data_IF_076220747573
#
_entry.id   IF_076220747573
#
_cell.length_a   1.000
_cell.length_b   1.000
_cell.length_c   1.000
_cell.angle_alpha   90.00
_cell.angle_beta   90.00
_cell.angle_gamma   90.00
#
_symmetry.space_group_name_H-M   'P 1'
#
loop_
_entity.id
_entity.type
_entity.pdbx_description
1 polymer ?
#
# COMPACT_ATOMS: atom_id res chain seq x y z
N UNK A 1 -3.34 87.77 -54.41
CA UNK A 1 -4.00 88.03 -53.05
C UNK A 1 -5.06 87.39 -52.41
N UNK A 2 -4.97 86.27 -52.14
CA UNK A 2 -6.22 85.20 -51.25
C UNK A 2 -5.83 84.25 -50.42
N UNK A 3 -5.72 84.08 -49.15
CA UNK A 3 -5.00 82.87 -48.83
C UNK A 3 -6.36 81.99 -48.70
N UNK A 4 -6.18 80.48 -48.93
CA UNK A 4 -7.32 79.53 -49.04
C UNK A 4 -6.76 79.02 -47.39
N UNK A 5 -7.52 78.84 -46.76
CA UNK A 5 -7.48 77.91 -45.22
C UNK A 5 -7.71 76.52 -45.60
N UNK A 6 -7.28 75.40 -45.71
CA UNK A 6 -7.56 74.01 -45.62
C UNK A 6 -7.64 73.58 -44.66
N UNK A 7 -9.06 73.03 -43.72
CA UNK A 7 -9.53 72.35 -42.66
C UNK A 7 -8.92 70.70 -43.09
N UNK A 8 -8.21 70.78 -42.09
CA UNK A 8 -7.91 69.04 -41.65
C UNK A 8 -8.89 68.19 -41.14
N UNK A 9 -9.98 67.47 -41.60
CA UNK A 9 -10.64 66.60 -40.88
C UNK A 9 -9.32 65.67 -39.88
N UNK A 10 -8.99 65.60 -38.58
CA UNK A 10 -8.70 64.20 -37.93
C UNK A 10 -9.81 63.41 -37.41
N UNK A 11 -9.78 62.35 -38.44
CA UNK A 11 -10.84 60.83 -37.88
C UNK A 11 -10.03 60.47 -36.91
N UNK A 12 -10.58 60.45 -35.45
CA UNK A 12 -9.72 59.89 -34.30
C UNK A 12 -10.64 58.29 -34.23
N UNK A 13 -9.71 57.32 -35.02
CA UNK A 13 -9.98 55.99 -34.83
C UNK A 13 -9.88 55.43 -33.55
N UNK A 14 -11.18 54.81 -32.61
CA UNK A 14 -10.73 54.14 -31.48
C UNK A 14 -10.48 53.02 -31.84
N UNK A 15 -9.29 52.48 -31.83
CA UNK A 15 -9.16 50.76 -31.85
C UNK A 15 -9.92 50.40 -30.27
N UNK A 16 -10.22 50.01 -30.15
CA UNK A 16 -10.70 49.10 -28.72
C UNK A 16 -9.83 47.78 -29.01
N UNK A 17 -8.95 47.58 -28.31
CA UNK A 17 -7.83 46.59 -27.94
C UNK A 17 -8.52 46.08 -26.95
N UNK A 18 -9.61 44.85 -27.54
CA UNK A 18 -9.60 43.71 -26.51
C UNK A 18 -8.95 42.67 -26.45
N UNK A 19 -7.99 42.96 -25.18
CA UNK A 19 -7.19 42.53 -24.55
C UNK A 19 -7.70 41.30 -24.12
N UNK A 20 -7.50 40.17 -24.66
CA UNK A 20 -7.99 38.71 -24.49
C UNK A 20 -6.82 38.50 -23.16
N UNK A 21 -7.64 38.45 -22.00
CA UNK A 21 -6.91 38.41 -21.00
C UNK A 21 -7.00 36.42 -20.73
N UNK A 22 -5.48 36.35 -21.55
CA UNK A 22 -5.24 34.65 -21.07
C UNK A 22 -5.84 34.42 -20.05
N UNK A 23 -6.77 33.51 -19.96
CA UNK A 23 -7.14 32.94 -18.18
C UNK A 23 -5.91 32.38 -17.71
N UNK A 24 -4.92 32.39 -17.31
CA UNK A 24 -4.15 31.91 -16.57
C UNK A 24 -4.59 30.33 -16.19
N UNK A 25 -4.08 29.22 -17.42
CA UNK A 25 -4.51 27.82 -17.06
C UNK A 25 -4.84 27.65 -15.05
N UNK A 26 -6.06 27.17 -14.90
CA UNK A 26 -5.47 26.59 -13.25
C UNK A 26 -5.19 25.25 -13.39
N UNK A 27 -4.54 25.31 -12.23
CA UNK A 27 -3.21 24.16 -12.23
C UNK A 27 -3.66 23.90 -10.72
N UNK A 28 -3.46 22.38 -10.47
CA UNK A 28 -3.31 21.21 -9.44
C UNK A 28 -2.35 20.91 -9.00
N UNK A 29 -2.08 20.93 -7.52
CA UNK A 29 -0.85 20.33 -7.23
C UNK A 29 -1.29 18.75 -6.86
N UNK A 30 -0.33 17.77 -7.29
CA UNK A 30 -0.62 16.52 -6.83
C UNK A 30 0.60 15.44 -6.44
N UNK A 31 0.44 15.54 -5.42
CA UNK A 31 1.59 14.26 -4.93
C UNK A 31 1.19 13.01 -4.91
N UNK A 32 2.27 11.96 -5.12
CA UNK A 32 1.76 10.56 -5.37
C UNK A 32 2.49 9.55 -5.21
N UNK A 33 2.56 8.22 -4.65
CA UNK A 33 3.78 7.68 -4.51
C UNK A 33 4.03 7.12 -6.34
N UNK A 34 5.31 7.15 -6.47
CA UNK A 34 5.83 6.33 -7.35
C UNK A 34 5.01 4.86 -7.38
N UNK A 35 4.92 4.46 -8.91
CA UNK A 35 4.44 2.90 -8.93
C UNK A 35 6.04 2.48 -9.18
N UNK A 36 6.04 1.06 -8.63
CA UNK A 36 7.00 -0.24 -9.16
C UNK A 36 7.54 -0.35 -9.98
N UNK A 37 6.48 -0.50 -11.03
CA UNK A 37 6.56 -0.67 -12.50
C UNK A 37 5.85 0.14 -13.50
N UNK A 38 5.92 0.35 -14.52
CA UNK A 38 5.94 1.28 -15.74
C UNK A 38 4.31 1.57 -15.77
N UNK A 39 3.78 0.25 -15.98
CA UNK A 39 2.04 0.03 -15.92
C UNK A 39 1.45 0.94 -14.94
N UNK A 40 1.70 1.04 -13.78
CA UNK A 40 1.22 1.31 -12.58
C UNK A 40 1.03 2.92 -12.96
N UNK A 41 2.16 3.10 -12.94
CA UNK A 41 2.32 5.14 -12.88
C UNK A 41 1.39 5.25 -14.77
N UNK A 42 1.66 4.38 -15.50
CA UNK A 42 0.91 4.87 -16.58
C UNK A 42 -0.39 4.76 -16.51
N UNK A 43 -0.97 4.01 -15.81
CA UNK A 43 -2.38 4.53 -15.52
C UNK A 43 -2.85 5.54 -14.54
N UNK A 44 -1.86 6.19 -13.60
CA UNK A 44 -2.16 7.03 -13.38
C UNK A 44 -1.98 8.51 -14.05
N UNK A 45 -1.20 8.65 -15.28
CA UNK A 45 -0.93 9.16 -16.05
C UNK A 45 -2.18 9.14 -16.98
N UNK A 46 -2.65 8.61 -17.52
CA UNK A 46 -3.47 8.14 -18.01
C UNK A 46 -5.26 8.82 -17.70
N UNK A 47 -5.41 8.59 -16.16
CA UNK A 47 -6.50 9.06 -15.98
C UNK A 47 -5.95 10.41 -15.29
N UNK A 48 -5.06 10.77 -15.24
CA UNK A 48 -4.97 12.40 -15.17
C UNK A 48 -5.32 13.13 -16.51
N UNK A 49 -4.77 12.42 -17.38
CA UNK A 49 -4.70 13.10 -18.85
C UNK A 49 -5.86 13.14 -19.10
N UNK A 50 -7.16 12.37 -18.76
CA UNK A 50 -8.68 12.04 -19.06
C UNK A 50 -9.35 13.33 -17.94
N UNK A 51 -8.39 13.41 -17.12
CA UNK A 51 -9.26 14.85 -16.15
C UNK A 51 -8.85 16.07 -16.82
N UNK A 52 -7.59 15.89 -17.44
CA UNK A 52 -6.81 17.66 -17.72
C UNK A 52 -8.21 17.76 -19.44
N UNK A 53 -8.55 17.05 -19.66
CA UNK A 53 -9.09 17.25 -21.28
C UNK A 53 -10.37 17.38 -20.87
N UNK A 54 -11.05 16.72 -19.63
CA UNK A 54 -12.61 17.24 -19.21
C UNK A 54 -12.50 18.40 -18.67
N UNK A 55 -11.69 18.44 -17.77
CA UNK A 55 -12.14 19.87 -16.84
C UNK A 55 -11.23 20.96 -17.26
N UNK A 56 -10.03 21.27 -18.25
CA UNK A 56 -9.40 22.35 -18.56
C UNK A 56 -8.62 22.65 -17.45
N UNK A 57 -8.16 21.96 -16.53
CA UNK A 57 -7.66 22.57 -15.05
C UNK A 57 -5.99 21.25 -15.45
N UNK A 58 -5.27 21.88 -15.07
CA UNK A 58 -3.64 21.17 -15.32
C UNK A 58 -2.98 20.59 -14.38
N UNK A 59 -2.65 19.39 -14.11
CA UNK A 59 -2.09 18.87 -12.90
C UNK A 59 -0.96 18.43 -13.06
N UNK A 60 -0.01 19.41 -11.90
CA UNK A 60 1.32 19.48 -11.88
C UNK A 60 1.46 18.47 -10.52
N UNK A 61 2.10 16.77 -10.96
CA UNK A 61 2.26 16.21 -11.06
C UNK A 61 3.84 15.95 -10.29
N UNK A 62 3.81 15.69 -8.74
CA UNK A 62 5.17 15.16 -8.10
C UNK A 62 5.23 13.51 -8.06
N UNK A 63 5.91 12.67 -8.28
CA UNK A 63 6.03 11.35 -7.98
C UNK A 63 7.07 11.31 -6.86
N UNK A 64 7.05 10.51 -5.14
CA UNK A 64 8.21 10.43 -4.87
C UNK A 64 8.44 9.07 -4.29
N UNK A 65 9.23 8.25 -4.21
CA UNK A 65 9.28 6.57 -3.42
C UNK A 65 8.55 6.81 -2.24
N UNK A 66 8.11 5.56 -1.68
CA UNK A 66 6.86 5.14 -1.05
C UNK A 66 7.54 5.88 0.77
N UNK A 67 9.05 5.80 1.16
CA UNK A 67 9.80 6.47 2.39
C UNK A 67 9.91 7.41 2.26
N UNK A 68 9.49 8.38 0.91
CA UNK A 68 9.63 10.06 1.15
C UNK A 68 8.48 10.59 1.38
N UNK A 69 7.48 9.88 1.47
CA UNK A 69 6.09 10.70 1.16
C UNK A 69 5.78 10.98 2.42
N UNK A 70 6.06 10.15 3.57
CA UNK A 70 5.52 10.92 4.80
C UNK A 70 6.46 12.16 5.63
N UNK A 71 7.63 11.94 5.45
CA UNK A 71 8.83 12.86 5.50
C UNK A 71 8.16 14.49 4.77
N UNK A 72 8.35 14.38 3.50
CA UNK A 72 7.73 15.92 2.71
C UNK A 72 6.27 15.96 2.80
N UNK A 73 5.57 15.35 3.09
CA UNK A 73 3.77 15.89 4.11
C UNK A 73 4.67 16.51 4.88
N UNK A 74 4.82 16.03 6.27
CA UNK A 74 5.00 16.48 7.13
C UNK A 74 5.42 18.13 7.38
N UNK A 75 6.70 17.82 6.43
CA UNK A 75 7.89 19.17 6.18
C UNK A 75 6.33 20.28 5.92
N UNK A 76 6.20 19.71 4.45
CA UNK A 76 5.50 20.27 3.64
C UNK A 76 3.73 21.05 4.63
N UNK A 77 3.27 20.12 5.61
CA UNK A 77 2.36 20.27 6.65
C UNK A 77 3.09 21.85 7.31
N UNK A 78 4.19 21.60 7.98
CA UNK A 78 4.65 22.31 9.01
C UNK A 78 4.77 24.20 8.51
N UNK A 79 5.74 23.94 6.93
CA UNK A 79 5.94 25.32 6.56
C UNK A 79 4.36 25.69 5.40
N UNK A 80 3.21 24.97 5.97
CA UNK A 80 1.97 25.14 4.88
C UNK A 80 1.70 25.26 3.16
N UNK A 81 2.82 24.33 3.14
CA UNK A 81 3.42 24.22 1.75
C UNK A 81 2.75 22.96 1.04
N UNK A 82 1.48 22.45 1.42
CA UNK A 82 1.21 21.29 1.12
C UNK A 82 0.68 21.50 -0.46
N UNK A 83 0.79 20.07 -1.27
CA UNK A 83 -0.22 19.78 -2.13
C UNK A 83 -2.08 20.11 -1.77
N UNK A 84 -2.52 20.05 -3.37
CA UNK A 84 -3.66 19.98 -3.41
C UNK A 84 -4.75 18.91 -3.21
N UNK A 85 -3.51 17.78 -3.41
CA UNK A 85 -4.12 16.69 -3.52
C UNK A 85 -3.04 15.45 -3.23
N UNK A 86 -3.02 14.28 -2.48
CA UNK A 86 -2.05 13.50 -2.06
C UNK A 86 -2.56 12.06 -1.82
N UNK A 87 -1.30 11.15 -2.18
CA UNK A 87 -2.13 10.16 -1.73
C UNK A 87 -0.14 9.79 -1.72
N UNK A 88 -0.46 8.64 -0.60
CA UNK A 88 0.97 7.35 -0.73
C UNK A 88 0.41 6.09 0.23
N UNK A 89 0.72 4.97 -0.66
CA UNK A 89 0.98 3.39 -0.01
C UNK A 89 0.94 3.08 1.58
N UNK A 90 1.28 4.10 2.03
CA UNK A 90 1.55 4.16 3.62
C UNK A 90 0.71 5.49 4.73
N UNK A 91 -0.30 6.37 3.84
CA UNK A 91 -0.98 7.46 4.94
C UNK A 91 -1.85 6.74 5.17
N UNK A 92 -2.21 5.68 4.48
CA UNK A 92 -3.78 4.74 5.89
C UNK A 92 -2.89 4.55 7.31
N UNK A 93 -2.05 3.68 7.43
CA UNK A 93 -1.94 3.09 8.82
C UNK A 93 -0.89 3.51 9.38
N UNK A 94 -0.87 4.78 9.14
CA UNK A 94 0.48 5.77 9.54
C UNK A 94 0.23 7.11 9.87
N UNK A 95 -0.61 8.14 9.25
CA UNK A 95 -1.20 9.09 9.37
C UNK A 95 -1.89 9.99 9.25
N UNK A 96 -2.91 9.78 8.16
CA UNK A 96 -4.26 9.56 7.88
C UNK A 96 -5.02 10.28 9.29
N UNK A 97 -5.16 8.86 10.08
CA UNK A 97 -6.29 9.06 10.78
C UNK A 97 -5.44 10.39 12.51
N UNK A 98 -4.69 10.07 12.07
CA UNK A 98 -3.84 11.40 13.07
C UNK A 98 -4.10 12.98 12.51
N UNK A 99 -4.06 13.03 11.04
CA UNK A 99 -4.14 14.30 10.59
C UNK A 99 -5.66 14.60 10.44
N UNK A 100 -6.21 13.47 10.23
CA UNK A 100 -7.92 13.52 10.41
C UNK A 100 -8.55 14.57 12.10
N UNK A 101 -7.83 13.64 12.47
CA UNK A 101 -8.20 13.97 14.38
C UNK A 101 -7.26 15.42 14.71
N UNK A 102 -6.07 15.92 14.10
CA UNK A 102 -5.52 17.22 14.27
C UNK A 102 -6.06 18.37 13.33
N UNK A 103 -7.79 17.55 12.67
CA UNK A 103 -8.06 19.05 11.77
C UNK A 103 -7.37 19.19 10.47
N UNK A 104 -6.28 18.48 9.96
CA UNK A 104 -5.20 18.66 9.17
C UNK A 104 -6.15 18.66 8.15
N UNK A 105 -6.95 17.78 7.93
CA UNK A 105 -7.94 17.51 6.42
C UNK A 105 -9.15 17.72 5.86
N UNK A 106 -9.11 18.07 4.96
CA UNK A 106 -10.25 19.03 4.33
C UNK A 106 -11.74 17.79 4.10
N UNK A 107 -13.16 18.04 4.24
CA UNK A 107 -14.00 17.13 4.31
C UNK A 107 -14.58 16.81 3.34
N UNK A 108 -14.61 15.48 3.09
CA UNK A 108 -15.13 15.11 1.31
C UNK A 108 -16.16 14.26 1.61
N UNK A 109 -17.28 14.64 2.46
CA UNK A 109 -18.21 14.21 2.57
C UNK A 109 -19.53 14.50 1.27
N UNK A 110 -19.06 15.51 0.90
CA UNK A 110 -20.09 15.98 -0.20
C UNK A 110 -19.36 15.12 -1.46
N UNK A 111 -18.98 14.39 -1.79
CA UNK A 111 -18.28 13.28 -2.74
C UNK A 111 -18.73 12.54 -2.50
N UNK A 112 -17.99 11.47 -1.17
CA UNK A 112 -18.23 10.31 -0.69
C UNK A 112 -19.87 10.03 -0.31
N UNK A 113 -20.62 10.94 0.01
CA UNK A 113 -21.98 10.41 0.28
C UNK A 113 -22.56 10.01 -0.14
N UNK A 114 -22.81 10.75 -1.81
CA UNK A 114 -23.47 10.64 -3.12
C UNK A 114 -23.30 8.84 -3.57
N UNK A 115 -22.19 8.24 -3.56
CA UNK A 115 -21.28 7.69 -4.24
C UNK A 115 -20.94 6.20 -3.11
N UNK A 116 -21.43 6.60 -1.76
CA UNK A 116 -21.49 5.52 -0.91
C UNK A 116 -21.63 4.41 -1.35
N UNK A 117 -22.81 3.59 -1.82
CA UNK A 117 -23.04 2.61 -2.02
C UNK A 117 -22.42 1.89 -2.92
N UNK A 118 -21.84 2.46 -3.73
CA UNK A 118 -20.90 1.66 -4.61
C UNK A 118 -19.47 1.02 -4.13
N UNK A 119 -18.89 1.63 -3.10
CA UNK A 119 -17.57 0.56 -2.43
C UNK A 119 -18.02 -0.23 -1.28
N UNK A 120 -16.98 -0.80 -1.14
CA UNK A 120 -17.24 -1.96 -0.37
C UNK A 120 -17.24 -1.06 0.73
N UNK A 121 -18.42 -2.13 2.07
CA UNK A 121 -18.47 -0.87 3.51
C UNK A 121 -17.12 -1.26 3.99
N UNK A 122 -16.30 -2.13 4.07
CA UNK A 122 -15.10 -1.62 4.71
C UNK A 122 -13.98 -0.55 4.39
N UNK A 123 -14.30 -0.37 2.99
CA UNK A 123 -13.03 0.53 2.39
C UNK A 123 -13.42 2.33 2.51
N UNK A 124 -15.43 2.16 2.38
CA UNK A 124 -15.66 3.68 3.29
C UNK A 124 -14.95 3.84 4.70
N UNK A 125 -15.51 3.05 5.14
CA UNK A 125 -15.46 3.21 6.85
C UNK A 125 -13.71 3.64 7.52
N UNK A 126 -12.77 2.89 6.87
CA UNK A 126 -11.72 3.35 6.92
C UNK A 126 -11.66 4.60 6.45
N UNK A 127 -12.23 5.36 5.84
CA UNK A 127 -12.67 7.25 5.63
C UNK A 127 -13.11 7.76 6.34
N UNK A 128 -14.00 7.00 7.15
CA UNK A 128 -14.93 7.95 8.18
C UNK A 128 -14.26 8.16 9.47
N UNK A 129 -13.86 9.30 9.29
CA UNK A 129 -12.70 9.59 10.88
C UNK A 129 -13.10 10.56 11.72
N UNK A 130 -12.74 10.68 13.04
CA UNK A 130 -13.25 11.80 13.68
C UNK A 130 -11.75 12.96 13.88
N UNK A 131 -12.61 14.41 13.66
CA UNK A 131 -11.93 15.17 13.92
C UNK A 131 -12.20 16.25 15.16
N UNK A 132 -11.09 16.29 15.83
CA UNK A 132 -11.36 17.50 17.23
C UNK A 132 -11.59 18.47 16.87
N UNK A 133 -11.09 18.91 15.90
CA UNK A 133 -10.82 20.21 16.19
C UNK A 133 -12.25 20.83 15.47
N UNK A 134 -12.89 20.28 14.74
CA UNK A 134 -14.58 20.02 14.19
C UNK A 134 -15.33 19.48 15.06
N UNK A 135 -15.31 18.76 15.78
CA UNK A 135 -15.72 18.15 17.10
C UNK A 135 -16.90 17.08 16.29
N UNK A 136 -16.60 16.29 15.29
CA UNK A 136 -17.33 16.13 14.16
C UNK A 136 -16.66 14.18 13.35
N UNK A 137 -17.33 13.33 13.71
CA UNK A 137 -16.75 12.92 12.37
C UNK A 137 -17.31 12.60 10.80
N UNK A 138 -16.86 12.30 10.03
CA UNK A 138 -16.80 12.76 8.33
C UNK A 138 -16.09 12.46 7.23
N UNK A 139 -15.70 12.55 6.21
CA UNK A 139 -14.93 11.37 5.31
C UNK A 139 -13.98 12.43 4.76
N UNK A 140 -12.62 12.01 5.57
CA UNK A 140 -11.52 13.17 5.90
C UNK A 140 -10.55 12.23 4.50
N UNK A 141 -10.83 11.02 3.69
CA UNK A 141 -10.06 10.48 2.72
C UNK A 141 -10.93 9.97 2.06
N UNK A 142 -10.00 9.94 0.66
CA UNK A 142 -10.92 8.75 -0.16
C UNK A 142 -10.73 7.25 -0.68
N UNK A 143 -11.22 6.91 -0.83
CA UNK A 143 -10.71 5.34 -1.04
C UNK A 143 -10.19 5.30 -2.36
N UNK A 144 -8.92 4.53 -2.28
CA UNK A 144 -8.16 4.08 -3.72
C UNK A 144 -8.65 2.61 -4.79
N UNK A 145 -7.66 1.91 -3.41
CA UNK A 145 -7.40 0.19 -3.27
C UNK A 145 -7.27 -0.36 -2.53
N UNK A 146 -7.26 -1.34 -2.37
CA UNK A 146 -6.87 -2.10 -1.22
C UNK A 146 -5.81 -3.05 -1.22
N UNK A 147 -5.09 -3.87 0.02
CA UNK A 147 -4.48 -5.39 -0.45
C UNK A 147 -4.43 -5.82 0.74
N UNK A 148 -4.16 -7.17 1.03
CA UNK A 148 -3.80 -7.99 1.91
C UNK A 148 -2.66 -8.46 1.58
N UNK A 149 -1.91 -9.47 2.08
CA UNK A 149 -0.54 -10.24 2.66
C UNK A 149 -1.00 -11.57 1.66
N UNK A 150 0.19 -11.85 0.89
CA UNK A 150 0.66 -13.09 -0.04
C UNK A 150 1.86 -13.53 0.22
N UNK A 151 1.88 -14.91 0.31
CA UNK A 151 3.04 -15.67 -0.07
C UNK A 151 3.41 -16.03 -1.55
N UNK A 152 4.47 -15.60 -2.27
CA UNK A 152 5.20 -16.00 -3.11
C UNK A 152 6.49 -16.84 -2.86
N UNK A 153 5.94 -17.89 -3.95
CA UNK A 153 7.78 -18.73 -4.20
C UNK A 153 8.14 -19.26 -5.70
N UNK A 154 9.36 -19.52 -5.98
CA UNK A 154 9.78 -19.92 -7.21
C UNK A 154 10.01 -21.38 -6.95
N UNK A 155 8.76 -21.81 -8.63
CA UNK A 155 8.74 -23.67 -8.42
C UNK A 155 10.20 -23.84 -9.00
N UNK A 156 10.52 -23.50 -9.83
CA UNK A 156 11.95 -24.33 -10.21
C UNK A 156 13.39 -24.21 -8.75
N UNK A 157 12.87 -23.74 -8.08
CA UNK A 157 13.92 -23.21 -6.68
C UNK A 157 13.15 -24.61 -5.97
N UNK A 158 11.86 -24.41 -5.87
CA UNK A 158 11.38 -25.70 -5.33
C UNK A 158 11.69 -27.33 -5.59
N UNK A 159 11.67 -27.22 -6.93
CA UNK A 159 11.62 -28.53 -7.58
C UNK A 159 13.41 -29.08 -7.61
N UNK A 160 14.57 -27.81 -8.11
CA UNK A 160 15.85 -28.05 -7.79
C UNK A 160 16.39 -28.55 -6.51
N UNK A 161 15.40 -28.18 -5.38
CA UNK A 161 15.58 -28.98 -4.37
C UNK A 161 15.21 -29.88 -3.77
N UNK A 162 14.15 -30.89 -5.26
CA UNK A 162 13.82 -32.24 -4.77
C UNK A 162 12.31 -31.92 -4.58
N UNK A 163 11.67 -31.45 -4.34
CA UNK A 163 9.99 -31.13 -4.00
C UNK A 163 9.49 -30.72 -5.04
N UNK A 164 7.77 -30.89 -4.63
CA UNK A 164 6.94 -30.47 -5.63
C UNK A 164 6.00 -29.29 -4.91
N UNK A 165 4.89 -28.74 -5.20
CA UNK A 165 3.68 -28.18 -4.93
C UNK A 165 2.98 -28.94 -4.00
N UNK A 166 2.83 -30.14 -3.93
CA UNK A 166 1.70 -31.04 -3.24
C UNK A 166 2.78 -31.32 -1.87
N UNK A 167 3.69 -31.49 -1.81
CA UNK A 167 4.43 -31.65 0.00
C UNK A 167 4.26 -30.41 0.60
N UNK A 168 4.03 -29.06 -0.18
CA UNK A 168 3.92 -27.74 1.10
C UNK A 168 3.25 -27.95 2.07
N UNK A 169 3.02 -28.17 3.35
CA UNK A 169 2.78 -28.38 4.26
C UNK A 169 1.54 -27.24 4.32
N UNK A 170 0.63 -27.25 5.15
CA UNK A 170 -0.95 -26.86 5.48
C UNK A 170 -0.91 -25.97 6.71
N UNK A 171 -0.32 -26.84 7.70
CA UNK A 171 -0.09 -26.48 9.14
C UNK A 171 0.91 -25.36 9.29
N UNK A 172 1.00 -24.70 10.14
CA UNK A 172 1.84 -23.57 10.61
C UNK A 172 2.91 -23.88 10.59
N UNK A 173 3.10 -24.43 11.80
CA UNK A 173 4.45 -24.71 12.32
C UNK A 173 5.11 -25.57 11.17
N UNK A 174 4.94 -26.97 10.78
CA UNK A 174 5.34 -27.14 10.08
C UNK A 174 5.74 -26.68 8.36
N UNK A 175 5.30 -25.44 7.94
CA UNK A 175 5.07 -24.69 6.69
C UNK A 175 6.37 -24.33 6.97
N UNK A 176 6.56 -23.09 8.04
CA UNK A 176 7.79 -22.46 8.15
C UNK A 176 9.25 -23.44 8.22
N UNK A 177 8.88 -24.75 8.76
CA UNK A 177 9.93 -25.49 9.06
C UNK A 177 10.69 -26.27 7.42
N UNK A 178 9.27 -26.26 6.65
CA UNK A 178 9.63 -26.65 5.45
C UNK A 178 10.62 -26.07 4.71
N UNK A 179 10.04 -24.87 4.58
CA UNK A 179 11.07 -23.75 4.12
C UNK A 179 12.46 -23.89 4.64
N UNK A 180 12.69 -24.06 5.63
CA UNK A 180 14.16 -23.61 6.85
C UNK A 180 14.83 -24.80 6.54
N UNK A 181 13.91 -26.00 7.43
CA UNK A 181 14.68 -27.52 7.35
C UNK A 181 14.94 -27.94 6.08
N UNK A 182 14.25 -27.79 5.07
CA UNK A 182 14.38 -28.79 3.92
C UNK A 182 14.75 -28.37 2.98
N UNK A 183 13.57 -27.35 2.07
CA UNK A 183 14.38 -26.39 1.07
C UNK A 183 15.12 -26.08 1.27
N UNK A 184 15.63 -25.21 1.86
CA UNK A 184 17.18 -24.16 1.72
C UNK A 184 17.93 -25.38 1.92
N UNK A 185 18.37 -26.23 2.70
CA UNK A 185 19.41 -26.83 2.50
C UNK A 185 19.59 -27.72 1.46
N UNK A 186 18.58 -29.03 0.78
CA UNK A 186 18.21 -29.37 -0.17
C UNK A 186 18.74 -28.30 -1.26
N UNK A 187 18.47 -27.12 -1.52
CA UNK A 187 18.74 -26.45 -2.41
C UNK A 187 20.08 -25.77 -2.31
N UNK A 188 20.99 -25.68 -1.62
CA UNK A 188 22.06 -25.08 -1.27
C UNK A 188 22.73 -26.80 -1.48
N UNK A 189 22.53 -27.56 -1.07
CA UNK A 189 23.29 -28.94 -1.31
C UNK A 189 23.33 -29.08 -2.87
N UNK A 190 21.94 -29.35 -3.78
CA UNK A 190 22.24 -29.56 -4.84
C UNK A 190 22.74 -28.56 -5.86
N UNK A 191 22.60 -27.60 -5.70
CA UNK A 191 23.29 -26.52 -6.82
C UNK A 191 23.76 -25.36 -6.29
N UNK A 192 24.79 -25.67 -5.40
CA UNK A 192 26.26 -25.14 -4.75
C UNK A 192 25.51 -23.76 -4.51
N UNK A 193 24.53 -22.62 -4.65
CA UNK A 193 23.71 -21.61 -4.14
C UNK A 193 23.84 -21.44 -2.73
N UNK A 194 23.85 -20.26 -2.48
CA UNK A 194 23.86 -19.54 -0.93
C UNK A 194 22.35 -18.77 -0.60
N UNK A 195 21.40 -19.12 -1.96
CA UNK A 195 20.19 -19.04 -1.53
C UNK A 195 19.08 -19.17 0.37
N UNK A 196 18.57 -18.32 0.56
CA UNK A 196 17.63 -18.72 1.64
C UNK A 196 15.99 -19.11 1.47
N UNK A 197 15.77 -19.70 2.54
CA UNK A 197 14.48 -20.47 2.30
C UNK A 197 13.12 -19.43 2.10
N UNK A 198 13.60 -18.49 2.95
CA UNK A 198 12.46 -17.45 2.92
C UNK A 198 13.00 -15.88 2.89
N UNK A 199 12.50 -15.11 2.23
CA UNK A 199 12.23 -13.44 2.33
C UNK A 199 11.65 -13.17 3.41
N UNK A 200 12.61 -12.96 4.57
CA UNK A 200 10.93 -12.25 5.89
C UNK A 200 11.72 -10.84 6.14
N UNK A 201 11.17 -9.76 5.80
CA UNK A 201 11.39 -8.35 6.32
C UNK A 201 11.32 -7.84 7.54
N UNK A 202 11.99 -7.03 8.31
CA UNK A 202 12.17 -6.97 9.27
C UNK A 202 12.59 -5.69 9.79
N UNK A 203 12.90 -4.48 8.68
CA UNK A 203 13.51 -3.62 9.23
C UNK A 203 12.80 -2.32 9.33
N UNK A 204 13.04 -2.07 10.53
CA UNK A 204 12.16 -1.01 11.15
C UNK A 204 11.48 0.34 10.14
N UNK A 205 12.07 0.40 8.87
CA UNK A 205 11.94 1.76 8.21
C UNK A 205 10.95 0.96 6.62
N UNK A 206 10.38 -0.20 7.02
CA UNK A 206 10.12 -1.29 5.89
C UNK A 206 8.24 -1.07 6.47
N UNK A 207 7.60 -0.78 5.61
CA UNK A 207 5.90 -1.00 5.56
C UNK A 207 5.45 -2.90 5.62
N UNK A 208 6.38 -3.58 4.82
CA UNK A 208 6.19 -5.04 4.68
C UNK A 208 6.66 -5.82 5.93
N UNK A 209 7.54 -4.65 7.02
CA UNK A 209 7.57 -5.45 8.30
C UNK A 209 6.42 -5.51 9.10
N UNK A 210 6.02 -4.39 8.67
CA UNK A 210 4.73 -3.78 9.78
C UNK A 210 3.42 -5.05 9.31
N UNK A 211 3.48 -5.13 8.10
CA UNK A 211 2.25 -6.28 7.34
C UNK A 211 2.32 -7.46 7.44
N UNK A 212 3.84 -8.05 7.55
CA UNK A 212 3.98 -9.28 7.98
C UNK A 212 4.25 -9.78 9.15
N UNK A 213 4.49 -9.02 10.14
CA UNK A 213 3.97 -9.22 11.68
C UNK A 213 2.90 -9.16 11.82
N UNK A 214 1.91 -7.96 11.70
CA UNK A 214 0.57 -7.83 12.11
C UNK A 214 -0.02 -9.22 11.39
N UNK A 215 -0.04 -9.50 9.88
CA UNK A 215 -0.47 -11.35 9.91
C UNK A 215 -0.09 -12.70 10.98
N UNK A 216 1.15 -12.21 11.07
CA UNK A 216 1.51 -13.39 11.76
C UNK A 216 0.40 -13.47 12.96
N UNK A 217 0.20 -12.13 14.21
CA UNK A 217 -0.33 -11.96 15.06
C UNK A 217 -2.09 -12.03 14.82
N UNK A 218 -2.55 -11.98 13.24
CA UNK A 218 -3.61 -12.43 13.36
C UNK A 218 -3.90 -14.14 13.34
N UNK A 219 -2.74 -14.58 13.06
CA UNK A 219 -2.73 -16.77 13.03
C UNK A 219 -2.92 -16.56 14.43
N UNK A 220 -2.43 -16.17 15.19
CA UNK A 220 -2.42 -16.28 16.54
C UNK A 220 -3.82 -16.03 17.43
N UNK A 221 -4.66 -14.91 16.44
CA UNK A 221 -6.16 -14.66 17.52
C UNK A 221 -5.66 -13.66 18.06
N UNK A 222 -4.74 -12.62 17.50
CA UNK A 222 -4.56 -11.29 18.78
C UNK A 222 -5.46 -10.31 18.43
N UNK A 223 -6.16 -9.86 19.19
CA UNK A 223 -6.72 -8.37 19.41
C UNK A 223 -6.35 -7.27 20.59
N UNK A 224 -5.79 -6.49 19.52
CA UNK A 224 -5.58 -5.08 20.39
C UNK A 224 -6.43 -4.70 20.70
N UNK A 225 -7.76 -4.08 20.36
CA UNK A 225 -8.26 -2.93 20.94
C UNK A 225 -9.98 -4.02 20.45
N UNK A 226 -11.22 -3.46 21.04
CA UNK A 226 -12.67 -4.00 20.75
C UNK A 226 -12.93 -3.21 19.56
N UNK A 227 -14.61 -3.74 19.20
CA UNK A 227 -15.04 -2.85 18.69
C UNK A 227 -15.41 -1.41 18.19
N UNK A 228 -15.50 -1.01 20.32
CA UNK A 228 -15.30 0.53 19.96
C UNK A 228 -13.67 1.23 19.97
N UNK A 229 -12.58 0.10 19.36
CA UNK A 229 -11.49 1.07 19.84
C UNK A 229 -10.85 1.00 21.11
N UNK A 230 -11.57 0.73 21.87
CA UNK A 230 -10.48 0.29 23.84
C UNK A 230 -9.68 -0.79 23.28
N UNK A 231 -8.53 -0.19 23.84
CA UNK A 231 -7.49 -1.44 24.03
C UNK A 231 -7.80 -2.49 25.18
N UNK A 232 -6.87 -3.71 24.76
CA UNK A 232 -7.28 -4.77 24.76
C UNK A 232 -5.73 -5.41 25.61
N UNK A 233 -4.70 -4.81 25.41
CA UNK A 233 -3.42 -4.28 25.49
C UNK A 233 -3.44 -5.58 27.21
N UNK A 234 -3.98 -5.34 28.17
CA UNK A 234 -3.83 -5.91 29.38
C UNK A 234 -4.83 -7.05 29.66
N UNK A 235 -5.06 -8.01 28.14
CA UNK A 235 -5.62 -8.94 28.52
C UNK A 235 -4.45 -10.18 28.01
N UNK A 236 -4.35 -10.95 29.15
CA UNK A 236 -3.29 -12.26 29.00
C UNK A 236 -3.31 -13.06 27.91
N UNK A 237 -4.45 -13.19 27.09
CA UNK A 237 -4.75 -13.70 25.45
C UNK A 237 -3.76 -13.49 24.78
N UNK A 238 -4.06 -11.93 24.58
CA UNK A 238 -3.05 -11.03 23.95
C UNK A 238 -1.62 -11.04 24.00
N UNK A 239 -1.48 -11.05 25.48
CA UNK A 239 0.33 -11.06 25.78
C UNK A 239 0.66 -12.43 24.98
N UNK A 240 0.10 -13.42 25.57
CA UNK A 240 0.16 -14.86 24.93
C UNK A 240 0.14 -15.18 23.51
N UNK A 241 -0.55 -14.57 22.68
CA UNK A 241 -0.75 -14.30 21.22
C UNK A 241 0.52 -13.56 20.58
N UNK A 242 0.81 -12.50 21.17
CA UNK A 242 2.00 -11.70 20.80
C UNK A 242 3.43 -12.34 20.97
N UNK A 243 3.60 -13.17 22.44
CA UNK A 243 4.76 -14.20 22.50
C UNK A 243 4.86 -15.13 21.55
N UNK A 244 3.92 -15.70 21.20
CA UNK A 244 3.15 -17.01 19.59
C UNK A 244 4.20 -16.33 18.78
N UNK A 245 3.10 -15.06 18.38
CA UNK A 245 3.53 -14.32 17.13
C UNK A 245 5.05 -14.09 16.93
N UNK A 246 5.74 -13.51 18.01
CA UNK A 246 6.70 -12.34 17.92
C UNK A 246 8.07 -13.90 17.65
N UNK A 247 7.78 -14.34 18.35
CA UNK A 247 8.81 -15.67 18.71
C UNK A 247 8.28 -16.89 17.17
N UNK A 248 7.65 -17.33 16.58
CA UNK A 248 7.71 -17.70 15.57
C UNK A 248 8.18 -16.91 13.98
N UNK A 249 8.07 -15.57 14.26
CA UNK A 249 8.72 -14.70 13.23
C UNK A 249 9.71 -14.72 13.35
N UNK A 250 10.52 -14.15 14.74
CA UNK A 250 12.02 -14.02 14.61
C UNK A 250 12.90 -15.19 14.71
N UNK A 251 12.49 -16.26 14.96
CA UNK A 251 12.93 -18.32 15.17
C UNK A 251 13.38 -17.96 13.48
N UNK A 252 12.46 -17.83 12.05
CA UNK A 252 12.69 -17.49 10.63
C UNK A 252 14.52 -17.40 10.47
N UNK A 253 14.41 -16.14 11.45
CA UNK A 253 16.08 -15.12 11.20
C UNK A 253 16.93 -16.20 11.83
N UNK A 254 16.54 -16.43 13.42
CA UNK A 254 17.30 -17.00 14.10
C UNK A 254 17.93 -18.77 14.11
N UNK A 255 17.02 -19.37 12.80
CA UNK A 255 17.39 -20.56 12.34
C UNK A 255 18.65 -20.12 10.92
N UNK A 256 18.84 -18.96 10.53
CA UNK A 256 19.40 -18.85 9.27
C UNK A 256 18.84 -19.11 7.95
N UNK A 257 17.47 -19.02 8.31
CA UNK A 257 16.60 -18.95 7.02
C UNK A 257 15.90 -18.04 6.07
N UNK A 258 16.49 -16.62 6.69
CA UNK A 258 16.30 -15.05 5.90
C UNK A 258 17.57 -14.49 5.39
N UNK A 259 17.88 -13.89 5.07
CA UNK A 259 19.14 -13.48 4.70
C UNK A 259 19.86 -12.70 5.88
N UNK A 260 20.91 -12.34 6.35
CA UNK A 260 20.97 -11.57 7.93
C UNK A 260 21.12 -9.82 7.91
N UNK A 261 20.78 -9.62 6.46
CA UNK A 261 20.47 -8.27 6.18
C UNK A 261 18.70 -8.11 6.25
N UNK A 262 18.15 -8.90 6.47
CA UNK A 262 16.44 -8.51 6.57
C UNK A 262 16.42 -7.89 7.47
N UNK A 263 16.96 -7.82 8.38
CA UNK A 263 16.55 -6.81 9.84
C UNK A 263 17.06 -5.37 9.60
N UNK A 264 17.62 -4.68 7.64
CA UNK A 264 18.11 -3.24 7.58
C UNK A 264 17.15 -3.39 6.34
N UNK A 265 16.18 -4.18 5.76
CA UNK A 265 15.44 -3.88 4.24
C UNK A 265 14.61 -2.63 4.86
N UNK A 266 14.48 -2.28 3.46
CA UNK A 266 13.25 -1.28 3.21
C UNK A 266 11.82 -1.93 2.48
N UNK A 267 11.31 -1.37 2.03
CA UNK A 267 10.15 -1.36 1.23
C UNK A 267 11.33 -1.42 -0.22
N UNK A 268 11.58 -2.05 -1.38
CA UNK A 268 10.95 -2.94 -1.59
C UNK A 268 12.10 -4.46 -1.54
N UNK A 269 13.23 -4.27 -0.63
CA UNK A 269 14.30 -5.24 -0.73
C UNK A 269 13.84 -6.62 -0.70
N UNK A 270 12.57 -6.96 -0.43
CA UNK A 270 11.93 -8.45 -0.22
C UNK A 270 12.26 -8.92 -1.53
N UNK A 271 11.17 -7.54 -2.33
CA UNK A 271 11.05 -8.18 -4.11
C UNK A 271 12.76 -8.41 -5.01
N UNK A 272 13.60 -6.88 -4.36
CA UNK A 272 14.91 -7.42 -5.40
C UNK A 272 15.31 -8.62 -4.81
N UNK A 273 15.25 -9.17 -3.12
CA UNK A 273 15.81 -10.55 -3.40
C UNK A 273 15.36 -11.32 -3.61
N UNK A 274 13.88 -11.45 -3.70
CA UNK A 274 13.06 -12.75 -4.71
C UNK A 274 13.27 -12.86 -6.18
N UNK A 275 13.20 -11.70 -6.86
CA UNK A 275 13.70 -11.45 -8.74
C UNK A 275 14.93 -12.04 -8.75
N UNK A 276 16.08 -11.70 -7.76
CA UNK A 276 17.51 -11.85 -8.12
C UNK A 276 17.41 -13.77 -7.56
N UNK A 277 16.71 -14.12 -7.38
CA UNK A 277 16.19 -15.81 -6.15
C UNK A 277 17.56 -15.87 -5.14
N UNK A 278 17.82 -15.18 -4.17
CA UNK A 278 18.48 -14.62 -2.69
C UNK A 278 17.59 -15.58 -1.91
N UNK A 279 15.84 -15.56 -2.04
CA UNK A 279 15.49 -16.76 -1.65
C UNK A 279 14.34 -17.41 -2.17
N UNK A 280 13.64 -18.54 -1.81
CA UNK A 280 12.39 -19.71 -2.49
C UNK A 280 11.94 -18.63 -2.83
N UNK A 281 11.47 -18.62 -1.26
CA UNK A 281 10.03 -18.16 -1.08
C UNK A 281 10.20 -16.35 0.33
N UNK A 282 9.11 -15.95 -0.36
CA UNK A 282 8.67 -14.46 0.54
C UNK A 282 7.42 -14.63 0.55
N UNK A 283 7.22 -13.56 2.04
CA UNK A 283 5.34 -12.93 2.21
C UNK A 283 5.83 -11.57 1.65
N UNK A 284 4.78 -10.96 0.88
CA UNK A 284 4.60 -9.38 0.76
C UNK A 284 2.82 -8.80 0.49
N UNK A 285 2.90 -7.66 0.72
CA UNK A 285 1.77 -6.81 1.03
C UNK A 285 1.05 -7.22 -0.14
N UNK A 286 1.49 -7.10 -1.41
CA UNK A 286 0.89 -7.41 -2.46
C UNK A 286 1.49 -8.48 -3.21
N UNK A 287 0.84 -8.56 -4.62
CA UNK A 287 1.33 -9.68 -6.05
C UNK A 287 2.61 -8.56 -6.63
N UNK A 288 3.10 -7.01 -5.78
CA UNK A 288 3.74 -6.38 -6.60
C UNK A 288 4.77 -7.63 -7.48
N UNK A 289 5.51 -9.10 -6.90
CA UNK A 289 6.64 -9.28 -7.31
C UNK A 289 5.96 -10.34 -8.56
N UNK A 290 4.73 -10.85 -8.50
CA UNK A 290 4.45 -11.15 -9.97
C UNK A 290 4.31 -10.25 -10.86
N UNK A 291 3.41 -9.64 -10.27
CA UNK A 291 3.05 -8.56 -11.53
C UNK A 291 4.13 -7.52 -12.05
N UNK A 292 5.19 -7.41 -11.37
CA UNK A 292 6.41 -6.71 -12.16
C UNK A 292 6.58 -7.79 -13.52
N UNK A 293 6.83 -9.02 -13.20
CA UNK A 293 7.29 -9.58 -14.21
C UNK A 293 6.04 -10.02 -15.06
N UNK A 294 4.96 -9.69 -15.01
CA UNK A 294 3.50 -9.25 -16.37
C UNK A 294 4.02 -8.42 -16.92
N UNK A 295 4.22 -7.22 -16.23
CA UNK A 295 4.46 -5.54 -16.46
C UNK A 295 6.03 -6.10 -18.15
N UNK A 296 7.09 -6.21 -16.96
CA UNK A 296 8.38 -6.75 -17.95
C UNK A 296 8.03 -7.45 -19.25
N UNK A 297 6.78 -8.41 -19.26
CA UNK A 297 6.84 -9.44 -20.36
C UNK A 297 6.00 -8.59 -21.26
N UNK A 298 5.09 -7.34 -20.89
CA UNK A 298 4.47 -6.35 -21.99
C UNK A 298 5.13 -5.39 -22.01
N UNK A 299 6.21 -4.99 -21.59
CA UNK A 299 7.51 -4.01 -22.05
C UNK A 299 7.99 -4.28 -23.23
N UNK A 300 7.49 -3.54 -24.46
CA UNK A 300 7.82 -3.22 -25.69
C UNK A 300 9.38 -2.68 -25.66
N UNK A 301 9.94 -2.06 -24.48
CA UNK A 301 11.41 -1.84 -24.58
C UNK A 301 12.62 -2.79 -24.36
N UNK A 302 12.09 -3.70 -23.64
CA UNK A 302 12.54 -4.98 -23.74
C UNK A 302 12.92 -5.85 -24.69
N UNK A 303 13.89 -6.69 -24.87
CA UNK A 303 14.12 -7.43 -26.28
C UNK A 303 12.86 -8.77 -25.82
N UNK A 304 12.63 -9.48 -27.17
CA UNK A 304 11.68 -10.18 -27.12
C UNK A 304 12.16 -11.73 -26.41
N UNK A 305 13.58 -11.93 -25.76
CA UNK A 305 13.72 -13.16 -25.04
C UNK A 305 13.60 -12.72 -23.49
N UNK A 306 13.81 -10.91 -23.41
CA UNK A 306 13.66 -10.97 -21.72
C UNK A 306 12.32 -10.82 -21.79
N UNK A 307 11.10 -10.06 -22.83
CA UNK A 307 9.72 -10.49 -22.66
C UNK A 307 9.22 -11.89 -22.42
N UNK A 308 9.78 -13.22 -23.07
CA UNK A 308 9.74 -14.48 -23.25
C UNK A 308 9.91 -14.75 -22.11
N UNK A 309 11.14 -14.31 -21.26
CA UNK A 309 11.80 -15.06 -20.05
C UNK A 309 10.96 -14.48 -18.60
N UNK A 310 10.79 -13.35 -18.81
CA UNK A 310 9.33 -12.84 -17.93
C UNK A 310 7.92 -13.17 -17.92
N UNK A 311 7.91 -13.43 -19.03
CA UNK A 311 6.42 -13.93 -19.18
C UNK A 311 6.07 -15.21 -18.69
N UNK A 312 7.62 -16.53 -18.70
CA UNK A 312 7.67 -17.95 -18.68
C UNK A 312 7.77 -17.26 -16.59
N UNK A 313 8.45 -16.69 -16.15
CA UNK A 313 8.37 -16.19 -14.77
C UNK A 313 6.85 -16.13 -13.97
N UNK A 314 6.43 -15.33 -14.95
CA UNK A 314 5.02 -15.04 -14.46
C UNK A 314 4.23 -15.94 -14.45
N UNK A 315 4.09 -16.63 -15.52
CA UNK A 315 2.98 -17.64 -15.79
C UNK A 315 3.52 -19.41 -15.60
N UNK A 316 4.57 -19.37 -15.23
CA UNK A 316 5.29 -21.06 -14.99
C UNK A 316 5.98 -20.81 -13.42
N UNK A 317 6.79 -20.04 -13.48
CA UNK A 317 8.07 -20.31 -12.52
C UNK A 317 8.05 -19.85 -11.17
N UNK A 318 6.41 -18.70 -10.79
CA UNK A 318 6.06 -17.90 -9.60
C UNK A 318 4.78 -18.44 -9.43
N UNK A 319 4.60 -18.85 -7.98
CA UNK A 319 3.24 -18.75 -7.34
C UNK A 319 2.93 -18.03 -6.41
N UNK A 320 1.36 -17.38 -6.84
CA UNK A 320 1.12 -16.36 -5.79
C UNK A 320 -0.02 -17.82 -4.54
N UNK A 321 0.38 -17.43 -3.10
CA UNK A 321 -0.34 -18.70 -2.31
C UNK A 321 -1.39 -18.27 -1.51
N UNK A 322 -2.20 -18.29 -0.44
CA UNK A 322 -2.34 -17.82 1.03
C UNK A 322 -0.97 -18.56 1.52
N UNK A 323 -1.61 -18.22 3.39
CA UNK A 323 -0.71 -18.22 4.20
C UNK A 323 -1.12 -19.93 5.04
N UNK A 324 -0.47 -20.34 5.72
CA UNK A 324 -0.91 -21.86 5.75
C UNK A 324 -2.51 -21.97 7.07
N UNK A 325 -2.74 -22.52 7.84
CA UNK A 325 -3.61 -22.81 8.12
C UNK A 325 -2.52 -22.43 9.92
N UNK A 326 -3.78 -21.71 10.78
CA UNK A 326 -3.24 -20.83 11.88
C UNK A 326 -2.71 -21.98 12.75
N UNK A 327 -2.00 -21.52 13.61
CA UNK A 327 -1.58 -22.47 14.89
C UNK A 327 -2.90 -23.79 15.85
N UNK A 328 -4.05 -22.93 15.55
CA UNK A 328 -5.02 -23.52 16.33
C UNK A 328 -5.67 -24.57 15.33
N UNK A 329 -4.75 -24.63 14.17
CA UNK A 329 -5.54 -25.73 13.03
C UNK A 329 -6.41 -25.05 11.70
N UNK A 330 -7.10 -23.52 12.45
CA UNK A 330 -8.27 -22.97 11.73
C UNK A 330 -7.76 -22.10 10.49
N UNK A 331 -8.57 -22.20 9.24
CA UNK A 331 -8.49 -21.07 8.17
C UNK A 331 -7.42 -20.26 8.59
N UNK A 332 -7.01 -19.26 7.62
CA UNK A 332 -5.85 -18.02 7.89
C UNK A 332 -6.69 -16.80 7.68
N UNK A 333 -6.53 -15.64 8.96
CA UNK A 333 -6.97 -14.60 8.57
C UNK A 333 -6.26 -13.91 7.81
N UNK A 334 -7.03 -12.53 7.03
CA UNK A 334 -6.29 -11.72 6.18
C UNK A 334 -7.06 -10.21 6.19
N UNK A 335 -6.00 -9.58 6.98
CA UNK A 335 -6.12 -7.77 6.88
C UNK A 335 -6.53 -7.45 5.48
N UNK A 336 -7.39 -6.34 4.93
CA UNK A 336 -7.57 -5.51 4.46
C UNK A 336 -6.64 -4.35 4.05
N UNK A 337 -5.62 -4.01 3.90
CA UNK A 337 -5.09 -2.24 4.06
C UNK A 337 -5.90 -1.61 2.63
N UNK A 338 -7.11 -0.57 3.46
CA UNK A 338 -7.48 0.35 2.06
C UNK A 338 -5.96 2.00 1.88
N UNK A 339 -6.01 1.48 0.76
CA UNK A 339 -4.87 2.96 0.56
C UNK A 339 -6.11 4.07 0.06
N UNK A 340 -5.74 5.00 1.30
CA UNK A 340 -6.66 6.32 0.77
C UNK A 340 -5.40 7.71 0.46
N UNK A 341 -6.19 8.75 -0.25
CA UNK A 341 -5.88 9.71 -0.98
C UNK A 341 -6.60 10.65 -0.06
N UNK A 342 -5.83 12.33 0.30
CA UNK A 342 -6.26 13.10 1.13
C UNK A 342 -6.62 14.44 0.30
N UNK A 343 -7.21 15.24 0.58
CA UNK A 343 -7.08 16.79 0.96
C UNK A 343 -6.65 17.41 2.06
N UNK A 344 -5.74 18.18 1.98
CA UNK A 344 -5.12 18.59 3.20
C UNK A 344 -6.32 19.78 3.42
N UNK A 345 -6.53 20.49 4.65
CA UNK A 345 -7.30 21.42 4.75
C UNK A 345 -6.44 22.63 4.38
N UNK A 346 -5.19 23.00 4.47
CA UNK A 346 -4.80 24.50 4.21
C UNK A 346 -4.24 24.14 2.79
N UNK A 347 -4.72 23.22 1.69
CA UNK A 347 -5.02 23.05 0.07
C UNK A 347 -5.32 24.37 -0.27
N UNK A 348 -4.76 24.92 -1.56
CA UNK A 348 -4.54 26.05 -1.95
C UNK A 348 -6.27 26.53 -3.10
N UNK A 349 -5.96 25.26 -3.46
CA UNK A 349 -7.18 24.81 -4.79
C UNK A 349 -8.15 23.63 -4.05
N UNK A 350 -9.16 23.52 -3.17
CA UNK A 350 -9.80 22.59 -2.88
C UNK A 350 -10.70 22.44 -3.34
N UNK A 351 -11.86 23.42 -4.60
CA UNK A 351 -12.73 23.15 -5.22
C UNK A 351 -12.19 21.97 -6.42
N UNK A 352 -10.69 22.61 -6.86
CA UNK A 352 -10.68 21.59 -7.96
C UNK A 352 -9.81 20.32 -7.65
N UNK A 353 -9.42 20.65 -6.61
CA UNK A 353 -8.91 19.39 -5.29
C UNK A 353 -10.36 17.78 -5.43
N UNK A 354 -11.43 18.96 -5.04
CA UNK A 354 -12.38 18.13 -4.73
C UNK A 354 -13.23 17.58 -6.18
N UNK A 355 -12.47 18.31 -7.05
CA UNK A 355 -13.59 17.79 -8.72
C UNK A 355 -12.79 16.71 -9.51
N UNK A 356 -11.54 16.45 -8.98
CA UNK A 356 -10.31 15.68 -9.54
C UNK A 356 -10.96 14.05 -8.68
N UNK A 357 -10.98 14.69 -7.40
CA UNK A 357 -11.00 13.61 -6.59
C UNK A 357 -12.49 12.76 -7.15
N UNK A 358 -13.66 13.82 -7.06
CA UNK A 358 -14.70 12.89 -7.73
C UNK A 358 -14.83 12.12 -8.92
N UNK A 359 -13.95 12.85 -9.99
CA UNK A 359 -13.60 12.33 -11.30
C UNK A 359 -13.02 11.14 -11.41
N UNK A 360 -11.26 10.96 -10.50
CA UNK A 360 -11.15 9.81 -9.66
C UNK A 360 -11.52 8.96 -9.39
N UNK A 361 -12.66 8.83 -8.54
CA UNK A 361 -13.44 8.24 -7.66
C UNK A 361 -14.93 7.44 -9.05
N UNK A 362 -14.70 8.13 -9.53
CA UNK A 362 -16.05 7.24 -10.70
C UNK A 362 -15.40 6.44 -11.26
N UNK A 363 -16.15 5.10 -11.45
CA UNK A 363 -16.42 3.49 -11.86
C UNK A 363 -15.19 3.43 -13.01
N UNK A 364 -15.44 4.26 -14.20
CA UNK A 364 -14.67 3.55 -15.24
C UNK A 364 -13.47 4.72 -15.24
N UNK A 365 -12.87 5.53 -14.19
CA UNK A 365 -11.67 5.98 -13.97
C UNK A 365 -11.13 5.17 -13.10
N UNK A 366 -11.54 5.06 -12.12
CA UNK A 366 -10.73 4.53 -10.65
C UNK A 366 -10.67 2.41 -11.19
N UNK A 367 -11.45 2.17 -11.82
CA UNK A 367 -11.54 0.55 -12.46
C UNK A 367 -9.95 0.50 -13.07
N UNK A 368 -10.16 1.26 -14.32
CA UNK A 368 -8.91 1.38 -15.01
C UNK A 368 -7.65 1.46 -14.69
N UNK A 369 -7.70 2.26 -13.41
CA UNK A 369 -6.65 2.93 -12.46
C UNK A 369 -6.12 1.69 -11.95
N UNK A 370 -6.86 1.00 -10.95
CA UNK A 370 -6.28 0.35 -10.39
C UNK A 370 -5.75 -1.25 -11.18
N UNK A 371 -6.47 -1.48 -12.47
CA UNK A 371 -6.25 -2.60 -13.08
C UNK A 371 -5.16 -3.05 -13.78
N UNK A 372 -4.48 -1.23 -13.90
CA UNK A 372 -3.20 -0.77 -14.46
C UNK A 372 -2.11 -1.50 -13.55
N UNK A 373 -2.25 -1.91 -12.34
CA UNK A 373 -1.62 -2.31 -11.30
C UNK A 373 -1.01 -3.43 -11.59
N UNK A 374 -1.73 -4.43 -12.91
CA UNK A 374 -1.68 -5.99 -13.25
C UNK A 374 -2.01 -6.65 -12.07
N UNK A 375 -2.90 -6.43 -11.21
CA UNK A 375 -3.66 -7.10 -10.40
C UNK A 375 -3.12 -6.69 -8.45
N UNK A 376 -1.76 -6.02 -8.82
CA UNK A 376 -1.00 -5.64 -7.23
C UNK A 376 -1.82 -5.48 -6.31
N UNK A 377 -3.06 -4.48 -6.22
CA UNK A 377 -4.12 -3.96 -6.23
C UNK A 377 -5.37 -4.05 -6.43
N UNK A 378 -6.17 -4.45 -5.07
CA UNK A 378 -7.80 -4.88 -5.45
C UNK A 378 -8.63 -3.75 -4.99
N UNK A 379 -9.36 -3.85 -6.19
CA UNK A 379 -10.59 -2.82 -5.94
C UNK A 379 -11.30 -2.40 -4.55
N UNK A 380 -11.97 -0.84 -4.61
CA UNK A 380 -12.91 -0.41 -3.42
C UNK A 380 -14.14 -0.50 -3.65
N UNK A 381 -14.20 -0.86 -5.01
CA UNK A 381 -16.11 -0.78 -5.40
C UNK A 381 -16.64 -1.97 -5.48
N UNK A 382 -18.11 -2.60 -5.60
CA UNK A 382 -18.28 -3.97 -5.42
C UNK A 382 -18.42 -4.07 -7.03
N UNK A 383 -18.65 -3.35 -7.88
CA UNK A 383 -18.36 -3.43 -9.83
C UNK A 383 -17.23 -3.87 -9.72
N UNK A 384 -16.37 -3.41 -9.69
CA UNK A 384 -14.77 -4.03 -10.37
C UNK A 384 -14.55 -5.39 -9.66
N UNK A 385 -14.92 -5.90 -8.31
CA UNK A 385 -14.68 -6.56 -7.71
C UNK A 385 -14.72 -8.40 -8.53
N UNK A 386 -16.13 -7.68 -9.29
CA UNK A 386 -16.97 -8.58 -10.13
C UNK A 386 -16.37 -9.49 -11.72
N UNK A 387 -15.18 -8.29 -11.92
CA UNK A 387 -14.92 -8.00 -13.41
C UNK A 387 -14.38 -9.55 -13.80
N UNK A 388 -13.87 -10.00 -15.24
CA UNK A 388 -12.97 -10.89 -15.67
C UNK A 388 -11.68 -11.30 -14.88
N UNK A 389 -11.68 -9.57 -15.15
CA UNK A 389 -9.52 -9.41 -15.03
C UNK A 389 -9.36 -10.20 -13.89
N UNK A 390 -9.95 -10.45 -12.88
CA UNK A 390 -9.66 -11.29 -11.46
C UNK A 390 -9.54 -12.82 -11.73
N UNK A 391 -10.40 -12.92 -13.05
CA UNK A 391 -10.09 -14.20 -13.35
C UNK A 391 -9.23 -14.74 -14.33
N UNK A 392 -8.45 -13.56 -15.06
CA UNK A 392 -7.58 -13.92 -15.74
C UNK A 392 -6.82 -14.90 -15.88
N UNK A 393 -6.07 -15.17 -14.38
CA UNK A 393 -4.67 -15.73 -14.31
C UNK A 393 -4.49 -16.36 -13.18
N UNK A 394 -3.58 -17.76 -12.44
CA UNK A 394 -3.69 -17.99 -11.05
C UNK A 394 -3.03 -17.03 -9.98
N UNK A 395 -2.68 -16.15 -10.31
CA UNK A 395 -2.12 -14.76 -9.48
C UNK A 395 -3.36 -14.14 -8.88
N UNK A 396 -4.03 -13.50 -9.72
CA UNK A 396 -5.24 -12.41 -9.50
C UNK A 396 -6.30 -13.22 -8.81
N UNK A 397 -6.50 -14.70 -9.60
CA UNK A 397 -7.60 -15.71 -8.25
C UNK A 397 -7.05 -16.05 -6.95
N UNK A 398 -5.89 -16.23 -7.01
CA UNK A 398 -4.95 -16.03 -5.78
C UNK A 398 -5.59 -14.79 -4.58
N UNK A 399 -5.50 -13.38 -5.25
CA UNK A 399 -6.04 -11.82 -4.75
C UNK A 399 -7.07 -12.38 -4.91
N UNK A 400 -7.77 -12.62 -5.16
CA UNK A 400 -9.53 -12.09 -5.27
C UNK A 400 -10.51 -13.43 -4.18
N UNK A 401 -9.44 -14.80 -4.23
CA UNK A 401 -9.98 -15.44 -3.21
C UNK A 401 -10.13 -15.13 -1.79
N UNK A 402 -8.99 -14.46 -1.52
CA UNK A 402 -8.62 -13.94 -0.02
C UNK A 402 -9.56 -12.86 0.15
N UNK A 403 -10.08 -12.04 -0.68
CA UNK A 403 -10.97 -11.07 -0.63
C UNK A 403 -12.42 -11.54 -0.73
N UNK A 404 -12.20 -12.33 -1.07
CA UNK A 404 -13.40 -13.20 -1.01
C UNK A 404 -14.11 -14.16 -0.31
N UNK A 405 -13.09 -14.12 0.62
CA UNK A 405 -13.26 -15.30 1.58
C UNK A 405 -13.39 -14.06 2.70
N UNK A 406 -13.32 -13.23 2.95
CA UNK A 406 -14.00 -11.94 3.59
C UNK A 406 -12.44 -11.46 4.61
N UNK A 407 -12.34 -10.64 4.66
CA UNK A 407 -11.31 -9.61 5.49
C UNK A 407 -11.37 -8.85 6.41
N UNK A 408 -10.51 -8.79 7.48
CA UNK A 408 -10.68 -7.93 8.66
C UNK A 408 -10.22 -6.77 8.65
N UNK A 409 -10.18 -5.72 9.22
CA UNK A 409 -9.61 -4.34 8.92
C UNK A 409 -8.81 -3.96 10.50
N UNK A 410 -7.72 -2.84 10.20
CA UNK A 410 -6.88 -2.60 10.90
C UNK A 410 -7.04 -1.78 12.21
N UNK A 411 -6.47 -2.14 13.40
CA UNK A 411 -7.07 -1.06 14.62
C UNK A 411 -6.89 0.40 14.26
N UNK A 412 -6.19 0.66 13.67
CA UNK A 412 -6.04 2.58 12.80
C UNK A 412 -7.48 2.59 12.50
N UNK A 413 -8.79 2.17 11.63
CA UNK A 413 -9.78 2.32 11.56
C UNK A 413 -10.85 2.29 12.79
N UNK A 414 -10.28 1.89 14.17
CA UNK A 414 -11.25 1.96 15.23
C UNK A 414 -10.53 3.32 16.33
N UNK A 415 -9.24 2.72 16.34
CA UNK A 415 -8.44 4.07 17.08
C UNK A 415 -7.58 4.87 16.78
N UNK A 416 -7.41 6.05 15.89
CA UNK A 416 -7.19 6.73 15.23
C UNK A 416 -5.42 6.52 16.04
N UNK A 417 -4.98 6.74 16.66
CA UNK A 417 -3.60 6.54 17.98
C UNK A 417 -3.35 5.43 17.36
N UNK A 418 -3.36 4.20 17.01
CA UNK A 418 -2.50 3.24 15.96
C UNK A 418 -1.68 3.37 15.26
N UNK A 419 -2.46 4.99 14.31
CA UNK A 419 -1.67 5.45 13.24
C UNK A 419 -0.32 6.05 13.40
N UNK A 420 0.40 6.23 15.12
CA UNK A 420 1.14 6.96 15.82
C UNK A 420 1.78 5.47 15.99
N UNK A 421 1.29 4.59 16.69
CA UNK A 421 1.94 3.18 16.93
C UNK A 421 2.32 2.56 15.79
N UNK A 422 1.97 2.41 14.41
CA UNK A 422 2.58 2.00 13.36
C UNK A 422 4.06 3.16 12.56
N UNK A 423 3.30 4.37 12.63
CA UNK A 423 4.38 5.04 12.28
C UNK A 423 5.79 5.17 13.21
N UNK A 424 5.66 4.93 14.37
CA UNK A 424 6.87 4.72 14.94
C UNK A 424 7.28 2.64 14.86
N UNK A 425 6.49 2.48 14.45
CA UNK A 425 6.86 0.68 13.78
C UNK A 425 7.38 -0.39 15.13
N UNK A 426 6.23 -0.05 16.45
CA UNK A 426 6.65 -0.58 17.17
C UNK A 426 7.13 -1.99 17.12
N UNK A 427 6.23 -2.45 16.20
CA UNK A 427 6.31 -4.17 15.60
C UNK A 427 7.45 -4.51 15.22
N UNK A 428 8.16 -3.47 14.08
CA UNK A 428 9.86 -4.00 13.71
C UNK A 428 10.85 -3.49 15.28
N UNK A 429 10.71 -2.54 15.86
CA UNK A 429 10.70 -2.31 17.14
C UNK A 429 11.51 -3.70 17.73
N UNK A 430 10.13 -4.55 17.90
CA UNK A 430 9.97 -5.40 19.03
C UNK A 430 11.11 -7.17 18.19
N UNK A 431 10.75 -6.94 17.13
CA UNK A 431 11.86 -7.63 16.42
C UNK A 431 13.42 -7.27 17.20
N UNK A 432 13.74 -6.24 16.33
CA UNK A 432 15.15 -5.99 16.70
C UNK A 432 15.43 -6.13 18.40
N UNK A 433 14.67 -5.59 19.42
CA UNK A 433 14.97 -6.60 20.85
C UNK A 433 15.31 -7.56 20.78
N UNK A 434 14.57 -8.39 20.09
CA UNK A 434 15.29 -10.24 20.34
C UNK A 434 16.01 -10.22 19.34
N UNK A 435 16.24 -9.81 18.27
CA UNK A 435 17.08 -10.45 16.86
C UNK A 435 18.82 -10.03 17.69
N UNK A 436 18.82 -8.24 17.41
CA UNK A 436 20.00 -7.72 17.22
C UNK A 436 20.37 -7.14 19.27
N UNK A 437 19.17 -7.21 19.93
CA UNK A 437 19.49 -6.81 21.52
C UNK A 437 19.34 -8.18 21.99
N UNK A 438 19.14 -9.32 21.67
CA UNK A 438 19.40 -10.75 21.86
C UNK A 438 18.25 -10.55 23.56
N UNK A 439 16.84 -9.92 23.72
CA UNK A 439 16.06 -9.54 24.98
C UNK A 439 15.11 -10.99 24.95
N UNK A 440 14.93 -11.63 25.72
CA UNK A 440 13.97 -12.52 25.98
C UNK A 440 12.42 -12.06 24.67
N UNK A 441 11.61 -13.04 24.07
CA UNK A 441 11.00 -12.75 23.41
C UNK A 441 9.45 -12.22 24.02
N UNK A 442 9.54 -12.55 25.51
CA UNK A 442 8.87 -11.97 26.73
C UNK A 442 8.51 -10.82 26.99
N UNK A 443 9.84 -10.33 27.78
CA UNK A 443 10.25 -8.97 27.67
C UNK A 443 10.24 -7.90 26.20
N UNK A 444 10.71 -8.44 25.55
CA UNK A 444 10.08 -7.65 24.22
C UNK A 444 8.75 -7.19 24.08
N UNK A 445 7.94 -8.15 24.28
CA UNK A 445 6.53 -8.21 24.17
C UNK A 445 5.80 -7.01 25.25
N UNK A 446 6.32 -7.46 26.50
CA UNK A 446 5.93 -6.41 27.57
C UNK A 446 6.47 -4.81 27.30
N UNK A 447 7.55 -5.04 26.71
CA UNK A 447 7.88 -3.77 26.22
C UNK A 447 6.92 -2.91 25.15
N UNK A 448 7.01 -3.11 24.18
CA UNK A 448 6.18 -3.45 22.63
C UNK A 448 4.71 -2.97 23.86
N UNK A 449 3.88 -3.79 24.27
CA UNK A 449 2.42 -3.21 25.03
C UNK A 449 2.45 -2.48 25.76
N UNK A 450 3.37 -2.25 26.70
CA UNK A 450 3.90 -1.04 27.48
C UNK A 450 3.73 0.54 26.46
N UNK A 451 4.72 0.17 25.52
CA UNK A 451 4.85 1.54 24.59
C UNK A 451 3.23 1.48 24.15
N UNK A 452 2.79 0.67 23.07
CA UNK A 452 1.21 0.63 22.52
C UNK A 452 0.45 1.19 23.67
N UNK A 453 0.10 1.29 24.99
CA UNK A 453 -0.44 1.69 25.99
C UNK A 453 -0.07 3.03 26.39
N UNK A 454 0.88 3.65 25.87
CA UNK A 454 1.39 4.86 26.36
C UNK A 454 0.87 5.32 25.51
N UNK A 455 0.46 5.33 24.28
CA UNK A 455 0.63 6.14 22.46
C UNK A 455 -0.94 5.92 22.43
N UNK A 456 -1.70 4.91 23.03
CA UNK A 456 -3.18 4.60 22.47
C UNK A 456 -4.01 4.55 24.11
N UNK A 457 -3.89 4.66 24.92
CA UNK A 457 -3.96 4.37 26.18
C UNK A 457 -4.75 6.22 26.35
#
# INVERSE_FOLDING_TARGET
>A
MTMSRIASLVVAGSLAAFGAQALAQEKLTVWWTKGFYKSEDDALFEAIKKFEQRSGVKIELSQYPVQDMIPKTVAALDAGTVPDVAYADVYDFQVTGKWAFDGKLEDLSEIIVPQKNKFLPNTVETTYLWNDKAKKKAYYAFPLKQQTMHIEYWVDMLQAAGFTEKQIPTGWKDYWKFWCDKVQPAYRKKTGSRAYGIGNPMGVDSSDSFYSFLTFMDQYNVKLVDDDGKLLVDDPKVKQGLIGALKDYTDIHASGCTPPSSTSWKDPDNNVAFHNKTTVMTHNATISIAAKWLDDANNATLTPEQRAQARKNYDELIRTAGFPNKPDGSKPIYRAAVKTGVIFEAAKNKRRAKEFVSFLTEEDNLTPYVEGSLGRWFPVTKLATTRPFWQADPHRRAVHAQFTAGTTTFEFTKNYKFTIVNNENVWAKAMSRVINDKVPVEQAVTEMLARIKAIAG
#
